data_IF_020704272496
#
_entry.id   IF_020704272496
#
_cell.length_a   1.000
_cell.length_b   1.000
_cell.length_c   1.000
_cell.angle_alpha   90.00
_cell.angle_beta   90.00
_cell.angle_gamma   90.00
#
_symmetry.space_group_name_H-M   'P 1'
#
loop_
_entity.id
_entity.type
_entity.pdbx_description
1 polymer ?
#
# COMPACT_ATOMS: atom_id res chain seq x y z
N UNK A 1 4.22 -1.79 -8.98
CA UNK A 1 5.44 -2.00 -8.16
C UNK A 1 7.11 -2.03 -8.60
N UNK A 2 7.30 -0.99 -7.97
CA UNK A 2 8.94 -0.52 -8.57
C UNK A 2 8.69 0.30 -9.93
N UNK A 3 7.56 0.99 -9.72
CA UNK A 3 7.49 2.04 -10.97
C UNK A 3 6.96 1.51 -12.15
N UNK A 4 6.75 -0.13 -12.19
CA UNK A 4 5.66 -0.77 -13.31
C UNK A 4 4.32 -1.22 -12.76
N UNK A 5 3.62 -0.95 -13.98
CA UNK A 5 1.61 -1.31 -13.73
C UNK A 5 1.71 -3.16 -13.86
N UNK A 6 1.04 -3.33 -12.64
CA UNK A 6 1.14 -4.71 -12.55
C UNK A 6 -0.44 -4.69 -11.84
N UNK A 7 -0.90 -5.85 -12.13
CA UNK A 7 -2.25 -6.10 -11.62
C UNK A 7 -2.29 -7.14 -10.37
N UNK A 8 -2.92 -6.73 -9.41
CA UNK A 8 -2.56 -7.12 -8.22
C UNK A 8 -4.40 -7.65 -7.81
N UNK A 9 -4.22 -9.04 -7.29
CA UNK A 9 -5.49 -9.56 -6.86
C UNK A 9 -5.08 -10.02 -5.12
N UNK A 10 -6.31 -9.90 -4.79
CA UNK A 10 -6.27 -10.48 -3.11
C UNK A 10 -5.71 -11.89 -2.76
N UNK A 11 -5.93 -12.95 -3.83
CA UNK A 11 -5.35 -13.94 -3.99
C UNK A 11 -3.69 -14.18 -3.82
N UNK A 12 -2.96 -12.87 -4.47
CA UNK A 12 -2.10 -12.81 -4.30
C UNK A 12 -1.40 -12.40 -2.41
N UNK A 13 -2.09 -12.10 -1.57
CA UNK A 13 -1.84 -12.22 -0.54
C UNK A 13 -1.94 -13.01 0.23
N UNK A 14 -2.11 -14.30 -0.39
CA UNK A 14 -3.15 -15.59 0.71
C UNK A 14 -1.87 -16.15 1.56
N UNK A 15 -2.30 -16.37 2.58
CA UNK A 15 -0.95 -16.90 3.67
C UNK A 15 -0.03 -15.52 4.08
N UNK A 16 -0.07 -14.34 3.92
CA UNK A 16 0.03 -13.23 4.18
C UNK A 16 -0.71 -12.39 5.22
N UNK A 17 -0.52 -11.72 6.10
CA UNK A 17 -1.52 -10.45 6.64
C UNK A 17 -1.43 -9.74 5.61
N UNK A 18 -2.74 -8.67 5.29
CA UNK A 18 -2.77 -7.45 4.47
C UNK A 18 -3.50 -6.52 5.17
N UNK A 19 -2.64 -5.44 5.15
CA UNK A 19 -3.09 -4.09 5.63
C UNK A 19 -3.47 -3.26 4.08
N UNK A 20 -4.60 -3.24 3.99
CA UNK A 20 -5.54 -2.34 3.04
C UNK A 20 -6.03 -1.20 3.29
N UNK A 21 -5.56 -0.15 3.41
CA UNK A 21 -5.99 1.09 3.50
C UNK A 21 -6.17 1.69 2.71
N UNK A 22 -7.54 2.58 2.55
CA UNK A 22 -7.85 4.08 1.54
C UNK A 22 -7.52 4.87 1.88
N UNK A 23 -7.34 5.86 0.76
CA UNK A 23 -6.84 7.25 0.95
C UNK A 23 -8.02 8.33 -0.12
N UNK A 24 -8.42 8.89 0.43
CA UNK A 24 -9.78 9.84 -0.48
C UNK A 24 -9.34 10.18 -2.07
N UNK A 25 -7.60 10.98 -2.18
CA UNK A 25 -7.44 11.47 -3.00
C UNK A 25 -5.45 11.23 -3.16
N UNK A 26 -4.86 11.34 -4.31
CA UNK A 26 -3.66 11.64 -4.26
C UNK A 26 -3.19 12.83 -4.44
N UNK A 27 -2.35 13.76 -3.85
CA UNK A 27 -1.86 15.03 -3.71
C UNK A 27 -3.19 15.97 -3.28
N UNK A 28 -3.58 15.35 -1.78
CA UNK A 28 -4.17 16.10 -1.11
C UNK A 28 -3.24 16.70 -0.02
N UNK A 29 -4.17 17.60 1.23
CA UNK A 29 -3.10 18.18 1.86
C UNK A 29 -3.12 17.20 3.27
N UNK A 30 -3.45 16.40 3.16
CA UNK A 30 -3.39 14.76 4.16
C UNK A 30 -3.15 13.65 3.35
N UNK A 31 -1.51 13.44 3.19
CA UNK A 31 -1.08 12.32 2.20
C UNK A 31 -0.32 12.98 1.46
N UNK A 32 0.97 13.43 2.10
CA UNK A 32 2.19 12.77 1.96
C UNK A 32 3.00 11.82 3.18
N UNK A 33 2.54 11.92 4.11
CA UNK A 33 2.99 11.32 5.50
C UNK A 33 2.68 9.94 5.80
N UNK A 34 1.23 9.98 5.60
CA UNK A 34 1.05 8.52 5.86
C UNK A 34 1.61 7.26 5.10
N UNK A 35 1.60 7.75 3.47
CA UNK A 35 2.38 6.93 2.65
C UNK A 35 3.80 6.45 2.86
N UNK A 36 4.37 7.67 2.98
CA UNK A 36 5.93 7.27 3.60
C UNK A 36 6.07 6.89 4.79
N UNK A 37 5.18 7.18 5.85
CA UNK A 37 5.68 6.39 7.10
C UNK A 37 4.92 4.85 6.76
N UNK A 38 4.48 4.76 5.96
CA UNK A 38 4.22 3.00 5.65
C UNK A 38 5.28 2.52 5.03
N UNK A 39 5.88 3.31 3.89
CA UNK A 39 6.64 3.04 2.96
C UNK A 39 8.35 2.61 4.05
N UNK A 40 8.55 3.64 4.78
CA UNK A 40 9.69 3.77 5.57
C UNK A 40 9.73 2.73 6.64
N UNK A 41 8.49 1.94 7.23
CA UNK A 41 8.47 1.06 7.72
C UNK A 41 8.44 -0.06 7.16
N UNK A 42 7.81 -0.46 5.85
CA UNK A 42 7.34 -1.29 4.90
C UNK A 42 8.36 -2.64 5.50
N UNK A 43 9.57 -2.84 5.99
CA UNK A 43 10.12 -3.82 5.87
C UNK A 43 9.75 -4.03 7.70
N UNK A 44 9.16 -3.78 8.41
CA UNK A 44 8.63 -4.12 9.69
C UNK A 44 7.60 -5.31 9.61
N UNK A 45 6.48 -4.53 8.67
CA UNK A 45 5.40 -4.95 7.94
C UNK A 45 6.13 -6.80 7.52
N UNK A 46 7.10 -6.64 6.80
CA UNK A 46 7.44 -7.88 5.92
C UNK A 46 7.92 -8.61 7.29
N UNK A 47 8.63 -8.20 7.99
CA UNK A 47 9.15 -9.11 9.12
C UNK A 47 8.19 -9.70 9.43
N UNK A 48 7.08 -9.13 9.75
CA UNK A 48 6.08 -10.19 10.72
C UNK A 48 5.21 -10.31 9.55
N UNK A 49 5.66 -11.23 8.42
CA UNK A 49 4.35 -11.62 7.04
C UNK A 49 3.74 -11.04 6.75
N UNK A 50 3.68 -9.46 6.70
CA UNK A 50 2.63 -9.01 6.54
C UNK A 50 2.80 -7.52 5.20
N UNK A 51 1.95 -7.45 4.49
CA UNK A 51 2.02 -6.64 3.17
C UNK A 51 1.20 -5.73 3.22
N UNK A 52 1.62 -4.38 3.01
CA UNK A 52 0.69 -2.93 2.86
C UNK A 52 0.51 -2.86 1.44
N UNK A 53 -1.02 -2.74 1.29
CA UNK A 53 -1.37 -1.48 0.02
C UNK A 53 -2.49 -0.38 -0.05
N UNK A 54 -1.70 0.27 -0.46
CA UNK A 54 -3.03 1.38 -0.98
C UNK A 54 -3.79 1.72 -1.86
N UNK A 55 -5.06 1.98 -1.47
CA UNK A 55 -6.09 2.20 -2.49
C UNK A 55 -6.71 3.40 -2.39
N UNK A 56 -6.44 4.24 -3.55
CA UNK A 56 -7.34 5.23 -3.76
C UNK A 56 -8.29 5.33 -4.82
N UNK A 57 -9.53 6.36 -5.45
CA UNK A 57 -9.69 6.42 -6.86
C UNK A 57 -9.08 7.17 -7.92
N UNK A 58 -8.41 7.89 -7.42
CA UNK A 58 -7.18 8.48 -8.57
C UNK A 58 -7.10 7.28 -9.54
N UNK A 59 -7.15 7.81 -10.96
CA UNK A 59 -6.80 7.54 -12.19
C UNK A 59 -5.33 7.16 -12.59
N UNK A 60 -4.48 6.32 -12.81
CA UNK A 60 -2.99 6.25 -13.03
C UNK A 60 -2.66 6.73 -14.38
#
# INVERSE_FOLDING_TARGET
VNGEFKELKITDFKGKHLVFFFYPLDFTFVCPTEIIAFSDRIKEFRAINTEVVGCSVDSV
#
